data_IF_423516753200
#
_entry.id   IF_423516753200
#
_cell.length_a   1.000
_cell.length_b   1.000
_cell.length_c   1.000
_cell.angle_alpha   90.00
_cell.angle_beta   90.00
_cell.angle_gamma   90.00
#
_symmetry.space_group_name_H-M   'P 1'
#
loop_
_entity.id
_entity.type
_entity.pdbx_description
1 polymer ?
#
# COMPACT_ATOMS: atom_id res chain seq x y z
N UNK A 1 -12.58 2.73 -9.51
CA UNK A 1 -13.45 2.91 -8.54
C UNK A 1 -13.10 4.26 -7.20
N UNK A 2 -13.88 5.01 -7.18
CA UNK A 2 -13.24 6.34 -6.74
C UNK A 2 -13.87 6.04 -5.35
N UNK A 3 -13.26 6.11 -4.43
CA UNK A 3 -14.08 6.65 -2.82
C UNK A 3 -13.79 8.20 -2.44
N UNK A 4 -14.16 8.32 -1.73
CA UNK A 4 -13.87 9.81 -0.93
C UNK A 4 -14.77 9.91 0.49
N UNK A 5 -13.92 10.77 0.90
CA UNK A 5 -14.83 11.06 2.26
C UNK A 5 -15.37 9.91 3.49
N UNK A 6 -14.74 8.39 3.14
CA UNK A 6 -15.11 7.31 4.09
C UNK A 6 -14.48 7.16 5.20
N UNK A 7 -15.51 7.13 6.26
CA UNK A 7 -14.32 7.29 7.94
C UNK A 7 -15.03 5.63 8.46
N UNK A 8 -15.94 5.09 7.36
CA UNK A 8 -16.12 3.30 8.12
C UNK A 8 -14.79 2.53 7.69
N UNK A 9 -14.33 1.75 8.18
CA UNK A 9 -13.53 0.38 7.39
C UNK A 9 -13.65 -0.28 6.39
N UNK A 10 -13.22 0.15 5.22
CA UNK A 10 -13.37 -0.34 4.39
C UNK A 10 -12.92 -1.94 4.32
N UNK A 11 -13.83 -3.23 3.34
CA UNK A 11 -13.37 -4.36 3.31
C UNK A 11 -13.47 -4.89 2.25
N UNK A 12 -12.55 -5.03 1.79
CA UNK A 12 -12.34 -5.06 0.03
C UNK A 12 -11.39 -6.94 -0.20
N UNK A 13 -12.36 -7.74 -0.61
CA UNK A 13 -11.93 -9.04 -0.90
C UNK A 13 -12.26 -10.00 -2.60
N UNK A 14 -11.44 -10.05 -3.21
CA UNK A 14 -11.50 -10.54 -4.50
C UNK A 14 -12.06 -9.57 -5.41
N UNK A 15 -11.80 -8.48 -5.24
CA UNK A 15 -12.05 -7.22 -5.85
C UNK A 15 -11.03 -6.76 -6.83
N UNK A 16 -10.64 -6.50 -8.39
CA UNK A 16 -10.40 -5.59 -9.18
C UNK A 16 -10.92 -4.32 -8.74
N UNK A 17 -10.06 -3.31 -8.53
CA UNK A 17 -10.13 -2.07 -8.34
C UNK A 17 -8.58 -1.03 -9.00
N UNK A 18 -8.33 -1.51 -10.15
CA UNK A 18 -6.94 -1.24 -11.01
C UNK A 18 -7.36 -0.28 -11.28
N UNK A 19 -6.64 0.76 -11.25
CA UNK A 19 -6.29 2.51 -11.79
C UNK A 19 -7.68 3.27 -10.58
N UNK A 20 -7.96 2.76 -9.85
CA UNK A 20 -8.82 3.62 -8.85
C UNK A 20 -7.84 4.63 -8.08
N UNK A 21 -8.89 5.82 -7.85
CA UNK A 21 -8.08 6.69 -6.80
C UNK A 21 -9.33 6.69 -5.03
N UNK A 22 -8.52 6.58 -4.39
CA UNK A 22 -9.05 6.43 -2.77
C UNK A 22 -8.36 7.95 -2.23
N UNK A 23 -8.86 8.98 -1.99
CA UNK A 23 -8.62 10.28 -1.22
C UNK A 23 -9.24 10.32 0.07
N UNK A 24 -8.58 10.66 0.60
CA UNK A 24 -9.31 11.03 2.11
C UNK A 24 -10.30 10.24 2.54
N UNK A 25 -9.56 8.77 2.61
CA UNK A 25 -10.08 7.27 3.48
C UNK A 25 -9.68 6.99 4.21
N UNK A 26 -10.29 6.84 4.99
CA UNK A 26 -9.93 5.39 6.50
C UNK A 26 -10.13 4.25 5.89
N UNK A 27 -8.96 3.64 5.89
CA UNK A 27 -8.77 1.93 5.49
C UNK A 27 -8.06 1.83 6.65
N UNK A 28 -8.50 1.89 7.65
CA UNK A 28 -7.60 1.74 9.39
C UNK A 28 -8.12 -0.07 9.58
N UNK A 29 -7.50 -0.86 10.01
CA UNK A 29 -7.94 -2.38 10.07
C UNK A 29 -8.25 -2.84 8.94
N UNK A 30 -8.68 -2.26 7.81
CA UNK A 30 -8.65 -3.19 6.62
C UNK A 30 -7.91 -4.41 6.00
N UNK A 31 -8.83 -5.71 5.76
CA UNK A 31 -8.08 -6.72 4.81
C UNK A 31 -8.23 -6.29 3.38
N UNK A 32 -7.42 -6.37 3.21
CA UNK A 32 -7.31 -6.51 1.45
C UNK A 32 -6.72 -7.58 1.40
N UNK A 33 -7.38 -8.66 0.52
CA UNK A 33 -7.21 -10.37 0.66
C UNK A 33 -7.53 -10.49 -1.03
N UNK A 34 -6.41 -11.25 -1.52
CA UNK A 34 -6.45 -11.65 -3.45
C UNK A 34 -7.27 -10.37 -4.04
N UNK A 35 -6.67 -9.03 -3.81
CA UNK A 35 -7.23 -7.87 -4.33
C UNK A 35 -5.93 -7.62 -5.82
N UNK A 36 -6.68 -7.13 -6.57
CA UNK A 36 -5.67 -5.87 -7.71
C UNK A 36 -6.10 -4.86 -7.30
N UNK A 37 -5.06 -4.40 -7.09
CA UNK A 37 -4.89 -2.43 -6.59
C UNK A 37 -3.80 -2.33 -7.68
N UNK A 38 -3.23 -2.90 -8.79
CA UNK A 38 -2.12 -2.16 -9.58
C UNK A 38 -2.70 -1.01 -10.21
N UNK A 39 -1.71 -0.39 -10.12
CA UNK A 39 -2.09 1.40 -10.58
C UNK A 39 -3.00 1.98 -9.62
N UNK A 40 -2.84 1.67 -8.58
CA UNK A 40 -4.04 2.72 -7.94
C UNK A 40 -3.58 3.66 -7.52
N UNK A 41 -4.42 4.72 -6.91
CA UNK A 41 -3.47 5.77 -6.39
C UNK A 41 -4.10 6.18 -4.50
N UNK A 42 -3.65 6.17 -3.99
CA UNK A 42 -3.84 6.14 -2.49
C UNK A 42 -3.51 7.23 -2.05
N UNK A 43 -4.46 8.49 -1.62
CA UNK A 43 -4.01 9.49 -1.01
C UNK A 43 -4.27 9.99 0.44
N UNK A 44 -3.65 10.78 0.40
CA UNK A 44 -4.13 11.25 2.53
C UNK A 44 -5.26 10.38 3.31
N UNK A 45 -4.78 8.83 3.14
CA UNK A 45 -5.17 7.62 3.83
C UNK A 45 -4.83 7.42 5.01
N UNK A 46 -5.88 6.30 5.58
CA UNK A 46 -5.36 6.17 6.96
C UNK A 46 -5.34 4.24 6.66
N UNK A 47 -4.18 3.74 6.53
CA UNK A 47 -3.62 2.17 6.47
C UNK A 47 -3.54 1.79 7.67
N UNK A 48 -3.66 2.38 8.90
CA UNK A 48 -3.06 1.90 10.20
C UNK A 48 -3.31 0.22 10.53
N UNK A 49 -2.68 -0.50 10.70
CA UNK A 49 -3.06 -2.24 11.46
C UNK A 49 -3.56 -2.40 10.18
N UNK A 50 -3.62 -2.35 8.37
CA UNK A 50 -3.94 -2.95 7.82
C UNK A 50 -3.26 -3.95 7.43
N UNK A 51 -4.30 -5.48 6.97
CA UNK A 51 -3.43 -6.43 6.35
C UNK A 51 -3.95 -6.36 4.57
N UNK A 52 -2.74 -6.64 3.91
CA UNK A 52 -2.71 -6.89 2.61
C UNK A 52 -2.02 -8.07 2.02
N UNK A 53 -2.69 -8.96 2.08
CA UNK A 53 -2.26 -10.35 1.80
C UNK A 53 -3.05 -10.72 0.09
N UNK A 54 -1.86 -11.27 -0.51
CA UNK A 54 -1.56 -12.22 -1.82
C UNK A 54 -2.58 -10.94 -2.97
N UNK A 55 -2.38 -9.97 -2.75
CA UNK A 55 -2.49 -8.63 -3.64
C UNK A 55 -1.37 -8.52 -4.47
N UNK A 56 -1.93 -7.55 -5.77
CA UNK A 56 -0.99 -7.20 -6.49
C UNK A 56 -1.24 -5.35 -6.62
N UNK A 57 0.12 -5.34 -5.98
CA UNK A 57 0.27 -3.55 -5.74
C UNK A 57 1.12 -2.77 -6.75
N UNK A 58 1.37 -3.67 -7.83
CA UNK A 58 1.87 -3.25 -9.00
C UNK A 58 2.05 -1.95 -9.69
N UNK A 59 2.55 -0.70 -9.24
CA UNK A 59 2.52 0.37 -10.22
C UNK A 59 1.73 1.04 -8.49
N UNK A 60 1.55 0.91 -7.86
CA UNK A 60 0.72 1.50 -7.12
C UNK A 60 1.22 2.48 -6.54
N UNK A 61 0.54 3.71 -6.15
CA UNK A 61 1.17 5.16 -5.88
C UNK A 61 0.38 5.12 -4.27
N UNK A 62 1.09 5.02 -3.37
CA UNK A 62 0.73 5.75 -2.15
C UNK A 62 1.45 7.29 -1.61
N UNK A 63 0.88 8.24 -1.12
CA UNK A 63 1.56 9.55 -1.19
C UNK A 63 0.34 10.06 0.51
N UNK A 64 1.05 10.51 1.13
CA UNK A 64 0.87 11.29 2.93
C UNK A 64 -0.06 10.03 3.28
N UNK A 65 0.02 8.99 2.77
CA UNK A 65 -0.74 7.63 4.17
C UNK A 65 -0.04 7.37 5.34
N UNK A 66 -1.03 6.59 6.15
CA UNK A 66 -0.23 5.94 7.66
C UNK A 66 -0.32 4.77 6.99
N UNK A 67 0.87 4.35 7.29
CA UNK A 67 0.87 2.77 6.92
C UNK A 67 1.85 2.41 8.64
N UNK A 68 0.98 3.36 9.37
CA UNK A 68 1.87 2.03 10.83
C UNK A 68 1.07 0.84 11.31
N UNK A 69 2.33 -0.07 11.33
CA UNK A 69 1.81 -1.62 11.66
C UNK A 69 0.97 -2.14 10.34
N UNK A 70 1.64 -1.61 9.46
CA UNK A 70 0.45 -2.25 7.81
C UNK A 70 1.64 -3.72 7.75
N UNK A 71 0.73 -4.77 7.81
CA UNK A 71 1.68 -5.85 6.90
C UNK A 71 0.97 -6.02 5.68
N UNK A 72 1.95 -6.31 4.64
CA UNK A 72 2.04 -6.68 3.20
C UNK A 72 2.97 -8.64 2.89
N UNK A 73 1.93 -8.94 2.92
CA UNK A 73 2.33 -10.33 2.52
C UNK A 73 1.79 -10.98 1.32
N UNK A 74 3.06 -11.96 0.75
CA UNK A 74 2.64 -12.68 -0.55
C UNK A 74 2.04 -11.61 -2.03
N UNK A 75 2.60 -10.35 -1.76
CA UNK A 75 1.96 -9.07 -2.54
C UNK A 75 3.17 -8.99 -3.74
N UNK A 76 2.64 -8.40 -5.01
CA UNK A 76 3.22 -8.34 -6.13
C UNK A 76 3.69 -6.82 -5.51
N UNK A 77 4.76 -5.88 -5.52
CA UNK A 77 5.02 -4.25 -5.25
C UNK A 77 5.95 -3.94 -6.33
N UNK A 78 5.81 -4.50 -7.55
CA UNK A 78 7.20 -4.09 -8.77
C UNK A 78 6.24 -2.33 -9.09
N UNK A 79 7.04 -1.80 -9.25
CA UNK A 79 7.33 -0.48 -9.18
C UNK A 79 6.65 0.88 -8.37
N UNK A 80 5.92 -0.13 -7.09
CA UNK A 80 5.19 0.37 -6.34
C UNK A 80 6.03 1.75 -5.50
N UNK A 81 4.77 2.74 -5.49
CA UNK A 81 6.07 4.34 -5.07
C UNK A 81 5.09 4.72 -3.38
N UNK A 82 5.92 4.99 -2.41
CA UNK A 82 5.61 5.98 -1.58
C UNK A 82 6.60 6.99 -1.30
N UNK A 83 5.00 8.14 -0.79
CA UNK A 83 5.89 9.53 -0.80
C UNK A 83 6.63 9.85 -2.06
N UNK A 84 6.73 9.31 -3.57
CA UNK A 84 7.13 9.45 -4.54
C UNK A 84 9.02 8.82 -4.75
N UNK A 85 8.80 7.64 -3.65
CA UNK A 85 9.86 6.92 -3.34
C UNK A 85 9.88 5.96 -3.68
N UNK A 86 10.33 4.59 -5.22
CA UNK A 86 10.45 3.49 -5.61
C UNK A 86 10.60 2.68 -4.16
N UNK A 87 9.29 1.50 -4.05
CA UNK A 87 10.15 0.01 -2.92
C UNK A 87 11.17 -0.27 -3.47
N UNK A 88 11.17 -0.50 -4.35
CA UNK A 88 13.13 -1.06 -5.09
C UNK A 88 14.26 -0.24 -4.35
N UNK A 89 14.18 0.75 -4.80
CA UNK A 89 14.97 1.98 -4.04
C UNK A 89 14.99 1.75 -2.61
N UNK A 90 13.69 1.71 -1.61
CA UNK A 90 13.94 1.23 -0.50
C UNK A 90 14.43 0.14 0.14
N UNK A 91 14.02 -1.15 -0.70
CA UNK A 91 15.36 -2.23 -0.41
C UNK A 91 16.19 -1.85 -0.35
N UNK A 92 16.90 -1.66 -1.55
CA UNK A 92 18.57 -1.46 -1.60
C UNK A 92 19.10 -0.39 -0.78
N UNK A 93 18.65 0.26 -0.28
CA UNK A 93 18.71 1.21 0.93
C UNK A 93 18.74 0.52 2.01
N UNK A 94 17.52 -0.03 2.39
CA UNK A 94 17.51 -1.19 3.74
C UNK A 94 18.88 -2.19 3.20
N UNK A 95 19.35 -2.89 2.78
CA UNK A 95 20.13 -4.00 2.47
C UNK A 95 21.61 -3.17 2.23
N UNK A 96 21.44 -1.83 1.63
CA UNK A 96 22.83 -1.39 2.04
C UNK A 96 23.44 -1.13 3.58
N UNK A 97 22.37 -0.33 3.92
CA UNK A 97 22.21 0.32 5.22
C UNK A 97 22.67 -1.04 6.53
N UNK A 98 22.28 -2.25 6.55
CA UNK A 98 21.97 -3.46 7.25
C UNK A 98 23.95 -3.81 7.34
N UNK A 99 24.49 -3.83 5.40
CA UNK A 99 25.52 -4.51 5.19
C UNK A 99 26.60 -3.27 5.60
N UNK A 100 26.67 -2.28 5.52
CA UNK A 100 27.36 -1.02 6.67
C UNK A 100 27.60 -0.80 7.65
N UNK A 101 26.08 -1.42 8.36
CA UNK A 101 26.38 -0.99 10.21
C UNK A 101 26.57 -2.69 11.08
N UNK A 102 27.73 -3.73 9.60
CA UNK A 102 27.90 -4.59 10.69
C UNK A 102 29.30 -4.48 10.59
N UNK A 103 30.13 -3.90 12.14
CA UNK A 103 31.00 -3.97 12.88
C UNK A 103 30.86 -3.53 13.92
#
# INVERSE_FOLDING_TARGET
MEVHDKRDVLDVRCAVVTNSCFDDVNMSNTRFHNVNLSVSTILNANLSNAKVEDANLSNAHFTNVNMSNVKIENAEVAGMMINGIRLGDLFKAYETAKTAGGN
#
